data_IF_045608656282
#
_entry.id   IF_045608656282
#
_cell.length_a   1.000
_cell.length_b   1.000
_cell.length_c   1.000
_cell.angle_alpha   90.00
_cell.angle_beta   90.00
_cell.angle_gamma   90.00
#
_symmetry.space_group_name_H-M   'P 1'
#
loop_
_entity.id
_entity.type
_entity.pdbx_description
1 polymer ?
#
# COMPACT_ATOMS: atom_id res chain seq x y z
N UNK A 1 -21.85 66.48 -7.20
CA UNK A 1 -21.02 65.61 -6.21
C UNK A 1 -19.80 65.11 -7.20
N UNK A 2 -18.60 65.37 -6.96
CA UNK A 2 -17.27 65.04 -7.21
C UNK A 2 -17.07 63.43 -6.83
N UNK A 3 -16.86 62.24 -8.00
CA UNK A 3 -16.03 61.15 -7.81
C UNK A 3 -14.41 61.45 -7.70
N UNK A 4 -13.82 61.92 -7.15
CA UNK A 4 -12.23 62.08 -7.47
C UNK A 4 -11.90 60.71 -6.33
N UNK A 5 -11.25 59.42 -7.05
CA UNK A 5 -10.21 58.88 -6.47
C UNK A 5 -10.77 57.02 -7.13
N UNK A 6 -9.52 57.16 -7.81
CA UNK A 6 -9.51 55.70 -8.12
C UNK A 6 -8.20 55.12 -7.02
N UNK A 7 -9.31 54.41 -6.07
CA UNK A 7 -7.84 54.43 -5.17
C UNK A 7 -6.77 53.32 -5.70
N UNK A 8 -5.40 53.31 -5.91
CA UNK A 8 -4.59 52.58 -6.73
C UNK A 8 -4.66 51.00 -5.93
N UNK A 9 -4.85 50.08 -6.79
CA UNK A 9 -5.05 48.95 -6.64
C UNK A 9 -3.23 48.47 -6.37
N UNK A 10 -2.73 48.45 -5.27
CA UNK A 10 -1.10 48.47 -5.05
C UNK A 10 -0.95 46.88 -5.69
N UNK A 11 -0.82 46.49 -7.26
CA UNK A 11 -0.06 46.02 -7.62
C UNK A 11 0.85 44.86 -7.50
N UNK A 12 1.44 45.19 -6.55
CA UNK A 12 2.57 44.62 -5.98
C UNK A 12 1.91 42.35 -6.18
N UNK A 13 1.90 42.13 -7.21
CA UNK A 13 1.36 40.85 -7.69
C UNK A 13 2.62 40.23 -7.65
N UNK A 14 3.16 40.28 -6.43
CA UNK A 14 4.20 39.41 -5.68
C UNK A 14 3.32 37.67 -5.46
N UNK A 15 4.38 36.76 -5.97
CA UNK A 15 3.32 35.29 -5.87
C UNK A 15 3.42 35.02 -4.23
N UNK A 16 2.61 34.44 -4.75
CA UNK A 16 2.26 33.96 -2.83
C UNK A 16 3.12 32.67 -2.41
N UNK A 17 4.00 33.11 -1.48
CA UNK A 17 5.18 31.79 -0.77
C UNK A 17 4.91 30.37 -1.04
N UNK A 18 5.17 29.80 -1.48
CA UNK A 18 4.60 27.90 -1.31
C UNK A 18 4.89 27.42 0.01
N UNK A 19 3.53 27.42 0.57
CA UNK A 19 2.48 26.36 1.65
C UNK A 19 3.57 25.56 1.70
N UNK A 20 4.07 24.91 3.15
CA UNK A 20 4.79 24.30 3.05
C UNK A 20 4.19 23.38 4.03
N UNK A 21 3.46 22.13 3.91
CA UNK A 21 2.41 20.79 4.67
C UNK A 21 3.19 19.61 4.90
N UNK A 22 3.64 20.02 6.25
CA UNK A 22 4.36 18.17 6.94
C UNK A 22 3.29 17.45 7.36
N UNK A 23 3.57 16.45 6.75
CA UNK A 23 2.99 15.16 6.93
C UNK A 23 3.70 14.38 7.19
N UNK A 24 3.19 14.02 8.82
CA UNK A 24 4.03 13.18 9.81
C UNK A 24 3.67 11.66 10.01
N UNK A 25 3.46 10.67 9.13
CA UNK A 25 2.52 9.54 9.52
C UNK A 25 3.17 8.29 8.69
N UNK A 26 2.94 7.66 8.55
CA UNK A 26 3.19 6.23 7.41
C UNK A 26 3.34 6.28 5.73
N UNK A 27 3.15 5.36 4.93
CA UNK A 27 2.36 5.64 3.73
C UNK A 27 1.07 5.32 3.48
N UNK A 28 -0.10 4.97 5.08
CA UNK A 28 -1.54 4.94 4.51
C UNK A 28 -1.87 6.41 5.23
N UNK A 29 -1.27 7.26 5.99
CA UNK A 29 -1.77 8.61 6.33
C UNK A 29 -1.53 9.14 4.92
N UNK A 30 -0.45 9.23 4.15
CA UNK A 30 -0.05 9.74 3.10
C UNK A 30 -0.95 9.24 2.42
N UNK A 31 -1.14 8.23 1.86
CA UNK A 31 -2.65 7.61 0.92
C UNK A 31 -3.71 8.60 1.29
N UNK A 32 -4.04 8.85 2.47
CA UNK A 32 -4.89 9.62 2.96
C UNK A 32 -4.83 11.20 2.74
N UNK A 33 -4.04 11.84 2.84
CA UNK A 33 -3.38 13.62 2.18
C UNK A 33 -3.56 13.56 0.80
N UNK A 34 -3.02 12.15 0.16
CA UNK A 34 -3.56 12.27 -1.23
C UNK A 34 -4.74 12.07 -1.80
N UNK A 35 -4.97 11.77 -1.40
CA UNK A 35 -6.83 11.48 -1.68
C UNK A 35 -7.26 13.41 -1.57
N UNK A 36 -7.52 13.57 -0.44
CA UNK A 36 -7.97 14.83 -0.34
C UNK A 36 -7.04 16.24 -1.13
N UNK A 37 -5.80 15.84 -1.11
CA UNK A 37 -5.54 16.72 -1.97
C UNK A 37 -5.41 16.49 -3.97
N UNK A 38 -6.25 15.42 -4.44
CA UNK A 38 -6.90 15.39 -5.80
C UNK A 38 -8.31 15.93 -6.13
N UNK A 39 -9.10 15.63 -4.43
CA UNK A 39 -10.31 15.99 -4.46
C UNK A 39 -10.66 17.37 -4.26
N UNK A 40 -9.62 18.16 -3.46
CA UNK A 40 -9.98 19.34 -2.88
C UNK A 40 -9.54 20.72 -4.52
N UNK A 41 -8.39 19.48 -4.93
CA UNK A 41 -7.71 20.65 -6.25
C UNK A 41 -8.27 20.27 -7.69
N UNK A 42 -9.47 19.65 -7.61
CA UNK A 42 -9.78 19.09 -9.51
C UNK A 42 -10.73 19.72 -9.60
N UNK A 43 -11.04 20.65 -9.38
CA UNK A 43 -12.28 22.13 -9.34
C UNK A 43 -11.37 23.02 -9.19
N UNK A 44 -10.22 23.25 -9.20
CA UNK A 44 -9.27 24.78 -9.04
C UNK A 44 -8.49 24.78 -10.14
N UNK A 45 -7.78 25.40 -10.39
CA UNK A 45 -6.77 26.10 -11.06
C UNK A 45 -5.45 25.45 -11.16
N UNK A 46 -4.67 25.36 -12.14
CA UNK A 46 -3.44 24.50 -11.78
C UNK A 46 -2.25 25.37 -11.29
N UNK A 47 -2.51 26.51 -10.83
CA UNK A 47 -1.70 27.17 -10.09
C UNK A 47 -1.97 26.89 -9.12
N UNK A 48 -2.61 26.44 -7.85
CA UNK A 48 -2.64 25.68 -6.69
C UNK A 48 -1.89 24.82 -6.63
N UNK A 49 -1.56 24.08 -7.72
CA UNK A 49 -0.42 23.00 -7.36
C UNK A 49 1.24 23.56 -7.49
N UNK A 50 1.10 25.09 -7.47
CA UNK A 50 2.31 25.33 -7.64
C UNK A 50 2.77 26.20 -5.63
N UNK A 51 1.64 26.48 -5.45
CA UNK A 51 1.49 27.05 -4.23
C UNK A 51 1.73 26.01 -2.94
N UNK A 52 1.60 24.62 -3.11
CA UNK A 52 1.80 23.35 -2.01
C UNK A 52 2.62 22.79 -2.44
N UNK A 53 3.46 22.84 -1.15
CA UNK A 53 4.46 21.38 -0.96
C UNK A 53 4.44 20.50 0.31
N UNK A 54 4.24 19.22 -0.19
CA UNK A 54 4.41 18.21 1.29
C UNK A 54 5.73 18.11 1.69
N UNK A 55 5.72 17.85 2.70
CA UNK A 55 6.93 17.82 3.48
C UNK A 55 6.69 16.19 4.26
N UNK A 56 7.25 15.33 3.47
CA UNK A 56 7.32 13.73 4.09
C UNK A 56 8.20 13.35 5.52
N UNK A 57 7.90 13.20 6.67
CA UNK A 57 8.00 13.04 7.98
C UNK A 57 7.38 11.92 8.09
N UNK A 58 8.62 10.21 7.74
CA UNK A 58 8.56 9.08 7.67
C UNK A 58 7.93 8.27 9.38
N UNK A 59 7.05 7.84 9.48
CA UNK A 59 6.77 6.97 10.19
C UNK A 59 6.36 5.53 10.62
N UNK A 60 7.19 4.65 10.34
CA UNK A 60 6.67 3.16 10.83
C UNK A 60 7.03 2.71 9.50
N UNK A 61 6.57 2.74 8.36
CA UNK A 61 7.35 1.86 7.15
C UNK A 61 6.87 2.53 5.84
N UNK A 62 7.74 3.32 5.61
CA UNK A 62 7.49 4.07 4.47
C UNK A 62 8.22 3.87 3.34
N UNK A 63 7.89 3.44 2.02
CA UNK A 63 8.31 3.12 0.61
C UNK A 63 8.72 4.20 0.04
N UNK A 64 8.17 5.11 -0.05
CA UNK A 64 8.18 6.46 -0.82
C UNK A 64 9.50 7.25 -0.38
N UNK A 65 9.29 7.20 1.33
CA UNK A 65 10.28 7.64 1.53
C UNK A 65 11.59 7.00 1.82
N UNK A 66 11.85 6.08 1.67
CA UNK A 66 12.72 5.31 1.42
C UNK A 66 13.50 5.29 -0.31
N UNK A 67 12.26 5.54 -0.99
CA UNK A 67 12.65 6.18 -2.37
C UNK A 67 13.20 7.59 -2.96
N UNK A 68 12.95 8.22 -2.19
CA UNK A 68 13.56 9.79 -1.59
C UNK A 68 14.53 9.98 -1.14
N UNK A 69 14.79 9.22 -0.25
CA UNK A 69 16.45 8.93 0.41
C UNK A 69 17.47 8.14 -0.06
N UNK A 70 16.78 7.81 -1.61
CA UNK A 70 17.98 7.13 -2.66
C UNK A 70 18.26 8.10 -3.34
N UNK A 71 17.67 8.93 -3.38
CA UNK A 71 18.17 10.45 -4.68
C UNK A 71 18.27 11.92 -3.67
N UNK A 72 17.87 11.54 -2.47
CA UNK A 72 17.90 12.85 -1.48
C UNK A 72 19.06 12.19 0.13
N UNK A 73 20.56 12.07 -0.10
CA UNK A 73 21.43 12.19 1.16
C UNK A 73 20.94 12.66 2.08
N UNK A 74 20.84 14.12 2.31
CA UNK A 74 20.09 14.65 3.33
C UNK A 74 18.70 14.44 4.38
N UNK A 75 18.13 13.96 3.00
CA UNK A 75 16.75 13.95 3.67
C UNK A 75 16.77 12.26 4.21
N UNK A 76 17.78 11.05 3.67
CA UNK A 76 18.31 10.36 4.36
C UNK A 76 19.20 10.20 5.55
N UNK A 77 20.20 10.65 5.50
CA UNK A 77 21.10 10.97 6.96
C UNK A 77 20.10 11.56 8.00
N UNK A 78 18.76 12.20 7.27
CA UNK A 78 17.53 12.80 9.04
C UNK A 78 17.32 11.98 8.93
N UNK A 79 16.61 10.91 8.10
CA UNK A 79 15.34 10.32 8.81
C UNK A 79 15.44 8.81 8.16
N UNK A 80 16.78 8.77 7.79
CA UNK A 80 16.57 6.77 7.24
C UNK A 80 17.34 6.06 8.47
N UNK A 81 17.91 6.97 9.14
CA UNK A 81 19.49 6.37 10.09
C UNK A 81 18.47 5.47 11.19
N UNK A 82 19.26 4.90 11.78
CA UNK A 82 19.08 4.09 12.96
C UNK A 82 18.29 4.04 13.92
N UNK A 83 18.69 5.14 14.28
CA UNK A 83 18.11 5.91 15.41
C UNK A 83 16.42 6.45 14.90
N UNK A 84 16.25 6.79 13.88
CA UNK A 84 15.17 7.39 13.83
C UNK A 84 13.71 6.26 13.15
N UNK A 85 14.64 5.30 12.83
CA UNK A 85 14.12 3.96 12.83
C UNK A 85 13.97 3.31 13.77
N UNK A 86 14.57 3.18 14.82
CA UNK A 86 14.12 2.76 16.36
C UNK A 86 13.08 3.01 17.09
N UNK A 87 13.01 4.49 16.92
CA UNK A 87 12.34 5.51 17.73
C UNK A 87 10.64 5.09 16.83
N UNK A 88 10.53 5.24 15.90
CA UNK A 88 9.23 5.19 14.96
C UNK A 88 8.82 3.92 13.99
N UNK A 89 9.52 3.06 14.38
CA UNK A 89 9.07 1.34 13.83
C UNK A 89 9.35 0.83 14.78
N UNK A 90 9.42 1.13 16.09
CA UNK A 90 9.23 -0.22 17.13
C UNK A 90 8.03 0.23 17.54
N UNK A 91 7.43 -1.09 18.17
CA UNK A 91 6.26 -0.56 18.89
C UNK A 91 6.68 -0.54 20.67
N UNK A 92 7.69 -1.06 21.35
CA UNK A 92 8.34 -0.47 22.10
C UNK A 92 9.15 0.56 22.48
N UNK A 93 9.02 0.89 23.86
CA UNK A 93 9.52 2.32 24.23
C UNK A 93 10.91 2.10 24.01
N UNK A 94 11.87 3.29 23.63
CA UNK A 94 13.30 3.33 23.19
C UNK A 94 13.84 3.16 24.76
N UNK A 95 15.11 2.31 24.73
CA UNK A 95 15.53 2.10 26.09
C UNK A 95 16.08 3.56 26.62
N UNK A 96 17.04 4.42 25.47
CA UNK A 96 17.56 6.01 25.77
C UNK A 96 17.84 6.09 24.47
N UNK A 97 17.31 7.39 24.12
CA UNK A 97 18.43 8.49 23.73
C UNK A 97 17.65 9.78 23.24
N UNK A 98 18.50 10.88 23.31
CA UNK A 98 17.63 12.30 23.06
C UNK A 98 17.59 12.57 21.65
N UNK A 99 17.46 12.07 20.46
CA UNK A 99 17.12 11.84 19.66
C UNK A 99 16.30 13.38 19.31
N UNK A 100 17.26 14.36 18.96
CA UNK A 100 16.34 15.72 18.33
C UNK A 100 15.28 15.53 17.18
N UNK A 101 14.12 15.12 17.46
CA UNK A 101 13.28 15.08 16.34
C UNK A 101 12.91 16.41 16.35
N UNK A 102 12.84 17.70 16.95
CA UNK A 102 12.47 18.91 16.77
C UNK A 102 13.73 19.22 15.73
N UNK A 103 14.68 19.36 16.01
CA UNK A 103 15.74 20.25 14.89
C UNK A 103 15.86 19.37 13.84
N UNK A 104 15.94 18.26 13.76
CA UNK A 104 15.54 17.14 13.00
C UNK A 104 13.93 17.79 11.39
N UNK A 105 13.20 18.03 11.90
CA UNK A 105 12.12 18.50 11.28
C UNK A 105 11.93 20.02 11.34
N UNK A 106 13.01 20.59 12.15
CA UNK A 106 12.87 22.65 11.81
C UNK A 106 14.21 22.47 10.68
N UNK A 107 15.09 21.53 10.76
CA UNK A 107 16.31 21.34 9.34
C UNK A 107 15.52 20.83 7.89
N UNK A 108 14.61 19.93 7.75
CA UNK A 108 13.82 19.77 6.87
C UNK A 108 12.65 21.02 6.48
N UNK A 109 11.91 21.65 7.56
CA UNK A 109 11.02 22.64 7.44
C UNK A 109 11.88 24.04 6.68
N UNK A 110 13.05 24.28 7.00
CA UNK A 110 14.03 25.35 6.28
C UNK A 110 14.90 24.70 5.07
N UNK A 111 15.09 23.68 4.86
CA UNK A 111 15.85 23.13 3.83
C UNK A 111 15.24 22.90 2.89
N UNK A 112 14.12 22.17 2.50
CA UNK A 112 13.58 21.44 1.63
C UNK A 112 12.65 22.77 0.80
N UNK A 113 13.34 22.79 0.05
CA UNK A 113 13.23 24.09 -1.28
C UNK A 113 13.10 23.39 -2.29
N UNK A 114 13.53 22.76 -3.26
CA UNK A 114 13.24 21.75 -4.53
C UNK A 114 11.95 20.86 -4.26
N UNK A 115 11.67 20.65 -4.70
CA UNK A 115 10.42 19.99 -5.07
C UNK A 115 10.05 18.31 -6.07
N UNK A 116 10.01 17.22 -5.68
CA UNK A 116 9.89 16.40 -6.89
C UNK A 116 8.47 16.29 -6.92
N UNK A 117 8.26 15.97 -8.11
CA UNK A 117 6.96 15.73 -8.61
C UNK A 117 6.23 14.06 -8.74
N UNK A 118 6.29 13.43 -7.58
CA UNK A 118 5.43 12.38 -8.11
C UNK A 118 4.36 11.95 -8.66
N UNK A 119 4.29 11.22 -10.06
CA UNK A 119 3.13 11.00 -10.82
C UNK A 119 2.07 10.57 -9.97
N UNK A 120 0.81 10.87 -10.14
CA UNK A 120 -0.76 10.02 -9.70
C UNK A 120 -1.22 9.48 -10.58
N UNK A 121 -1.13 7.70 -10.18
CA UNK A 121 -1.73 7.09 -11.02
C UNK A 121 -3.01 6.84 -9.95
N UNK A 122 -4.23 6.03 -10.80
CA UNK A 122 -5.33 5.76 -10.22
C UNK A 122 -5.90 4.29 -10.42
N UNK A 123 -6.01 3.68 -9.12
CA UNK A 123 -7.13 2.42 -8.96
C UNK A 123 -8.81 2.71 -8.94
N UNK A 124 -9.05 1.64 -10.17
CA UNK A 124 -10.89 1.60 -10.03
C UNK A 124 -10.66 0.25 -9.50
N UNK A 125 -11.44 0.14 -8.72
CA UNK A 125 -11.76 -1.14 -7.42
C UNK A 125 -13.39 -1.24 -7.95
N UNK A 126 -13.79 -2.37 -8.11
CA UNK A 126 -14.99 -2.55 -7.95
C UNK A 126 -15.38 -3.76 -7.46
N UNK A 127 -16.73 -3.47 -6.57
CA UNK A 127 -17.17 -4.32 -5.55
C UNK A 127 -18.28 -5.11 -6.07
N UNK A 128 -18.61 -5.91 -5.43
CA UNK A 128 -19.93 -7.36 -5.68
C UNK A 128 -21.33 -6.24 -5.06
N UNK A 129 -21.90 -6.43 -5.86
CA UNK A 129 -23.46 -5.72 -5.36
C UNK A 129 -24.14 -6.71 -4.36
N UNK A 130 -24.00 -5.59 -2.99
CA UNK A 130 -25.36 -6.64 -1.98
C UNK A 130 -26.44 -7.15 -2.33
N UNK A 131 -27.09 -6.76 -3.03
CA UNK A 131 -28.43 -7.18 -3.64
C UNK A 131 -28.62 -7.05 -5.15
N UNK A 132 -29.44 -8.06 -6.10
CA UNK A 132 -29.54 -8.26 -7.09
C UNK A 132 -30.26 -7.07 -8.11
N UNK A 133 -30.65 -5.70 -7.14
CA UNK A 133 -30.77 -4.39 -8.14
C UNK A 133 -30.39 -3.19 -7.64
N UNK A 134 -28.80 -3.31 -7.08
CA UNK A 134 -28.30 -2.28 -6.72
C UNK A 134 -26.99 -2.69 -7.64
N UNK A 135 -26.66 -1.06 -8.12
CA UNK A 135 -25.52 -1.31 -9.35
C UNK A 135 -24.27 -1.60 -8.68
N UNK A 136 -23.08 -2.16 -9.69
CA UNK A 136 -21.80 -2.28 -8.70
C UNK A 136 -20.74 -0.95 -8.47
N UNK A 137 -21.19 -0.99 -7.25
CA UNK A 137 -20.34 0.05 -6.97
C UNK A 137 -18.37 0.13 -7.48
N UNK A 138 -18.37 1.29 -7.75
CA UNK A 138 -16.92 1.57 -8.09
C UNK A 138 -16.60 2.51 -7.39
N UNK A 139 -14.93 2.49 -7.05
CA UNK A 139 -14.57 3.86 -5.79
C UNK A 139 -13.02 3.40 -6.44
N UNK A 140 -12.74 4.98 -7.22
CA UNK A 140 -11.39 5.52 -7.79
C UNK A 140 -10.49 6.10 -6.82
N UNK A 141 -9.35 5.26 -6.62
CA UNK A 141 -8.18 5.59 -5.39
C UNK A 141 -7.00 6.29 -6.26
N UNK A 142 -6.53 7.23 -6.20
CA UNK A 142 -5.15 8.00 -6.49
C UNK A 142 -3.88 7.11 -5.46
N UNK A 143 -2.93 6.75 -5.89
CA UNK A 143 -1.86 6.40 -5.71
C UNK A 143 -0.44 6.65 -6.22
N UNK A 144 0.67 7.32 -5.43
CA UNK A 144 2.09 7.33 -5.75
C UNK A 144 2.96 6.14 -5.61
N UNK A 145 2.75 5.31 -4.35
CA UNK A 145 3.45 4.30 -4.36
C UNK A 145 3.78 3.03 -4.85
N UNK A 146 2.31 2.15 -4.25
CA UNK A 146 2.46 0.42 -4.04
C UNK A 146 1.02 0.06 -4.42
N UNK A 147 0.98 -0.81 -5.26
CA UNK A 147 -0.43 -1.50 -4.87
C UNK A 147 0.55 -3.28 -5.02
N UNK A 148 -0.73 -3.81 -4.08
CA UNK A 148 -0.52 -5.04 -3.46
C UNK A 148 -2.12 -5.99 -3.89
N UNK A 149 -1.87 -7.54 -3.83
CA UNK A 149 -3.17 -7.97 -3.92
C UNK A 149 -2.75 -8.93 -3.08
N UNK A 150 -3.82 -9.73 -2.43
CA UNK A 150 -4.15 -10.40 -1.41
C UNK A 150 -5.48 -11.17 -2.08
N UNK A 151 -5.98 -12.67 -1.69
CA UNK A 151 -7.19 -13.12 -1.52
C UNK A 151 -8.11 -12.43 -0.36
N UNK A 152 -9.57 -12.62 -0.29
CA UNK A 152 -10.73 -12.32 1.24
C UNK A 152 -10.84 -13.92 1.20
N UNK A 153 -10.14 -14.78 2.17
CA UNK A 153 -10.88 -16.36 2.75
C UNK A 153 -11.93 -15.81 2.93
N UNK A 154 -13.11 -15.92 1.82
CA UNK A 154 -14.35 -16.48 2.34
C UNK A 154 -14.12 -17.91 2.57
N UNK A 155 -15.07 -17.79 4.05
CA UNK A 155 -15.08 -19.49 4.93
C UNK A 155 -16.07 -20.12 4.43
N UNK A 156 -15.99 -20.54 3.30
CA UNK A 156 -17.19 -21.81 2.45
C UNK A 156 -17.64 -22.35 3.92
N UNK A 157 -18.56 -22.03 4.39
CA UNK A 157 -19.19 -23.35 5.10
C UNK A 157 -19.84 -24.17 4.33
N UNK A 158 -19.06 -25.54 4.55
CA UNK A 158 -19.73 -26.62 3.76
C UNK A 158 -21.08 -27.17 4.30
N UNK A 159 -22.34 -26.52 4.18
CA UNK A 159 -23.26 -26.69 4.36
C UNK A 159 -24.12 -27.75 3.19
N UNK A 160 -23.45 -28.77 3.44
CA UNK A 160 -24.61 -29.72 2.93
C UNK A 160 -25.16 -30.33 3.87
N UNK A 161 -26.68 -30.77 3.74
CA UNK A 161 -27.66 -31.42 5.00
C UNK A 161 -27.68 -31.15 6.51
N UNK A 162 -28.74 -31.15 6.71
CA UNK A 162 -29.89 -31.56 6.48
C UNK A 162 -30.90 -30.72 7.13
N UNK A 163 -32.05 -30.47 6.71
CA UNK A 163 -33.51 -30.84 6.89
C UNK A 163 -33.89 -31.24 8.16
N UNK A 164 -34.61 -30.79 9.43
CA UNK A 164 -35.58 -31.11 10.21
C UNK A 164 -35.73 -30.01 11.37
N UNK A 165 -36.94 -30.07 12.15
CA UNK A 165 -38.11 -29.25 12.56
C UNK A 165 -38.17 -29.31 13.79
N UNK A 166 -38.22 -28.12 14.33
CA UNK A 166 -39.29 -28.07 15.51
C UNK A 166 -38.51 -27.24 16.92
N UNK A 167 -39.36 -25.54 16.83
CA UNK A 167 -39.30 -24.92 18.28
C UNK A 167 -38.02 -24.00 18.49
N UNK A 168 -38.27 -23.50 19.64
CA UNK A 168 -38.88 -22.44 20.17
C UNK A 168 -38.84 -21.86 21.36
N UNK A 169 -39.05 -20.43 21.19
CA UNK A 169 -39.08 -19.12 22.29
C UNK A 169 -37.68 -19.03 23.29
N UNK A 170 -37.99 -17.29 23.74
CA UNK A 170 -37.45 -16.41 24.80
C UNK A 170 -36.75 -16.87 25.85
N UNK A 171 -36.00 -16.33 26.89
CA UNK A 171 -34.72 -15.15 26.75
C UNK A 171 -34.39 -15.22 27.95
N UNK A 172 -33.77 -13.80 28.39
CA UNK A 172 -33.00 -13.54 29.24
C UNK A 172 -31.97 -14.28 30.44
N UNK A 173 -30.72 -13.27 30.42
CA UNK A 173 -30.24 -12.88 31.63
C UNK A 173 -30.02 -13.14 32.71
N UNK A 174 -29.24 -13.77 33.91
CA UNK A 174 -28.40 -12.64 34.42
C UNK A 174 -27.14 -13.20 35.52
N UNK A 175 -26.89 -13.05 36.50
CA UNK A 175 -25.47 -13.47 37.28
C UNK A 175 -25.99 -13.22 38.56
N UNK A 176 -23.82 -13.85 39.74
CA UNK A 176 -24.27 -14.20 40.97
C UNK A 176 -23.96 -12.45 41.92
N UNK A 177 -23.39 -12.52 42.77
CA UNK A 177 -23.11 -13.81 44.34
C UNK A 177 -23.53 -14.08 45.84
N UNK A 178 -23.09 -13.86 46.80
CA UNK A 178 -21.30 -13.81 46.93
C UNK A 178 -21.68 -15.17 48.33
N UNK A 179 -21.03 -15.39 49.45
CA UNK A 179 -19.69 -15.90 50.06
C UNK A 179 -20.14 -16.25 51.87
N UNK A 180 -18.88 -16.77 52.22
CA UNK A 180 -18.70 -16.96 53.49
C UNK A 180 -17.49 -17.47 54.08
N UNK A 181 -16.70 -17.25 55.22
CA UNK A 181 -15.41 -17.29 55.96
C UNK A 181 -14.62 -18.90 56.32
N UNK A 182 -13.60 -18.94 56.45
CA UNK A 182 -12.52 -20.22 57.01
C UNK A 182 -12.65 -20.34 58.75
N UNK A 183 -12.19 -20.99 59.35
CA UNK A 183 -10.55 -20.94 59.53
C UNK A 183 -9.07 -21.92 60.30
N UNK A 184 -8.38 -21.74 59.91
CA UNK A 184 -7.22 -22.60 60.19
C UNK A 184 -7.19 -23.83 60.00
N UNK A 185 -5.79 -24.73 59.60
CA UNK A 185 -5.39 -25.83 60.44
C UNK A 185 -3.74 -26.57 59.24
N UNK A 186 -3.17 -27.51 59.81
CA UNK A 186 -1.87 -27.71 59.54
C UNK A 186 -1.82 -28.86 58.50
N UNK A 187 -0.95 -28.96 57.69
CA UNK A 187 0.33 -29.89 57.37
C UNK A 187 -0.01 -31.28 56.62
N UNK A 188 0.96 -31.69 55.26
CA UNK A 188 1.11 -32.92 55.02
C UNK A 188 0.32 -33.69 54.31
N UNK A 189 0.00 -34.18 52.59
CA UNK A 189 0.04 -35.24 52.37
C UNK A 189 -0.52 -35.20 50.55
N UNK A 190 0.51 -35.80 49.95
CA UNK A 190 -0.02 -36.05 48.21
C UNK A 190 -0.60 -34.99 47.26
N UNK A 191 -0.50 -35.54 46.13
CA UNK A 191 0.07 -34.20 44.76
C UNK A 191 -1.82 -34.89 43.78
N UNK A 192 -2.09 -33.21 43.44
CA UNK A 192 -2.91 -33.89 41.99
C UNK A 192 -2.48 -33.67 41.24
N UNK A 193 -3.20 -33.95 40.03
CA UNK A 193 -2.30 -34.68 38.71
C UNK A 193 -2.02 -33.55 37.97
N UNK A 194 -0.98 -33.59 36.89
CA UNK A 194 -0.90 -33.02 35.66
C UNK A 194 -2.09 -32.34 34.89
N UNK A 195 -1.70 -30.83 34.72
CA UNK A 195 -2.23 -29.89 33.65
C UNK A 195 -1.36 -29.60 32.67
N UNK A 196 -1.59 -29.21 31.16
CA UNK A 196 -0.36 -28.70 30.50
C UNK A 196 -0.07 -27.28 30.68
N UNK A 197 1.19 -27.07 29.87
CA UNK A 197 2.44 -26.25 30.77
C UNK A 197 1.81 -25.42 29.41
N UNK A 198 0.97 -24.06 28.92
CA UNK A 198 1.28 -23.23 27.41
C UNK A 198 2.35 -22.85 28.35
N UNK A 199 3.70 -22.31 27.91
CA UNK A 199 4.58 -21.63 28.42
C UNK A 199 4.77 -20.55 26.94
N UNK A 200 4.44 -19.10 27.51
CA UNK A 200 4.46 -18.32 26.46
C UNK A 200 5.98 -18.01 26.23
N UNK A 201 6.54 -18.79 25.91
CA UNK A 201 8.27 -18.83 25.12
C UNK A 201 8.31 -17.15 24.08
N UNK A 202 7.29 -16.02 24.57
CA UNK A 202 7.95 -14.85 23.80
C UNK A 202 9.76 -14.71 23.40
N UNK A 203 10.14 -15.24 22.75
CA UNK A 203 11.51 -15.12 21.45
C UNK A 203 11.83 -15.38 20.61
N UNK A 204 12.04 -14.85 19.53
CA UNK A 204 12.80 -15.07 18.47
C UNK A 204 12.51 -15.71 16.81
N UNK A 205 12.63 -14.90 15.83
CA UNK A 205 12.28 -14.69 14.47
C UNK A 205 11.31 -15.92 13.73
N UNK A 206 10.16 -15.41 13.97
CA UNK A 206 8.75 -16.71 13.19
C UNK A 206 7.81 -15.71 11.94
N UNK A 207 7.81 -16.14 11.36
CA UNK A 207 6.95 -15.22 10.35
C UNK A 207 5.91 -16.12 10.30
N UNK A 208 4.59 -15.57 10.22
CA UNK A 208 3.16 -16.45 9.98
C UNK A 208 3.35 -17.16 8.89
N UNK A 209 3.75 -18.06 8.36
CA UNK A 209 3.67 -19.17 7.81
C UNK A 209 2.74 -19.89 7.76
N UNK A 210 1.58 -18.90 7.59
CA UNK A 210 0.25 -20.06 7.16
C UNK A 210 0.59 -20.36 5.91
N UNK A 211 -0.83 -21.38 5.11
CA UNK A 211 -0.55 -22.31 4.06
C UNK A 211 0.04 -21.59 3.06
N UNK A 212 0.61 -22.21 1.68
CA UNK A 212 1.82 -21.50 1.01
C UNK A 212 0.07 -21.77 -0.21
N UNK A 213 -0.54 -20.44 0.52
CA UNK A 213 -1.70 -20.34 -0.67
C UNK A 213 -0.78 -19.55 -1.92
N UNK A 214 -2.07 -20.02 -3.22
CA UNK A 214 -1.67 -19.18 -4.45
C UNK A 214 -2.81 -18.64 -4.99
N UNK A 215 -2.58 -17.21 -4.82
CA UNK A 215 -3.91 -16.61 -6.18
C UNK A 215 -3.92 -16.62 -7.19
N UNK A 216 -4.88 -17.58 -7.92
CA UNK A 216 -5.37 -17.89 -8.79
C UNK A 216 -6.45 -16.69 -9.31
N UNK A 217 -5.08 -15.99 -10.07
CA UNK A 217 -5.55 -14.45 -11.00
C UNK A 217 -5.44 -14.53 -12.14
N UNK A 218 -6.18 -13.66 -12.93
CA UNK A 218 -6.04 -13.26 -14.33
C UNK A 218 -5.41 -11.85 -14.39
N UNK A 219 -4.42 -11.48 -15.17
CA UNK A 219 -3.99 -10.17 -14.82
C UNK A 219 -3.97 -9.93 -16.26
N UNK A 220 -5.00 -9.06 -17.05
CA UNK A 220 -4.76 -8.22 -18.29
C UNK A 220 -4.61 -6.75 -18.09
N UNK A 221 -3.23 -6.48 -19.14
CA UNK A 221 -2.16 -5.62 -18.78
C UNK A 221 -2.01 -5.13 -20.52
N UNK A 222 -1.21 -3.68 -20.68
CA UNK A 222 -1.58 -3.35 -21.69
C UNK A 222 0.10 -2.58 -21.43
N UNK A 223 0.87 -2.60 -22.31
CA UNK A 223 2.30 -2.00 -21.87
C UNK A 223 2.40 -0.36 -23.10
N UNK A 224 2.72 0.37 -22.66
CA UNK A 224 3.00 2.13 -23.04
C UNK A 224 4.68 1.57 -24.16
N UNK A 225 4.07 1.68 -25.28
CA UNK A 225 4.79 1.36 -26.32
C UNK A 225 5.54 3.52 -26.56
N UNK A 226 7.02 3.39 -25.78
CA UNK A 226 7.27 4.64 -26.66
C UNK A 226 7.84 5.11 -27.93
N UNK A 227 8.24 6.73 -28.22
CA UNK A 227 8.46 7.17 -29.54
C UNK A 227 9.46 6.48 -29.99
N UNK A 228 9.50 4.86 -29.94
CA UNK A 228 10.64 4.49 -31.16
C UNK A 228 10.13 4.47 -32.58
N UNK A 229 11.41 4.83 -33.03
CA UNK A 229 11.01 5.68 -34.57
C UNK A 229 10.14 5.41 -35.45
N UNK A 230 8.38 6.13 -35.98
CA UNK A 230 8.11 5.61 -36.79
C UNK A 230 8.98 4.91 -38.27
N UNK A 231 8.77 3.58 -38.29
CA UNK A 231 8.41 3.43 -39.54
C UNK A 231 6.94 3.61 -39.82
N UNK A 232 6.75 4.12 -41.16
CA UNK A 232 5.53 4.63 -41.56
C UNK A 232 4.48 3.49 -42.09
N UNK A 233 3.47 3.85 -41.94
CA UNK A 233 1.94 3.23 -42.46
C UNK A 233 1.25 1.79 -41.82
N UNK A 234 0.74 2.08 -40.46
CA UNK A 234 -0.02 1.25 -40.07
C UNK A 234 -1.09 2.61 -38.78
N UNK A 235 -2.58 1.70 -38.48
CA UNK A 235 -3.16 2.95 -37.91
C UNK A 235 -3.65 2.78 -36.76
N UNK A 236 -3.52 3.67 -35.68
CA UNK A 236 -3.85 3.88 -34.50
C UNK A 236 -4.54 2.26 -33.47
N UNK A 237 -3.91 3.16 -32.35
CA UNK A 237 -4.33 3.04 -31.27
C UNK A 237 -4.90 2.16 -30.90
N UNK A 238 -3.74 0.59 -30.39
CA UNK A 238 -4.43 0.18 -28.77
C UNK A 238 -2.71 -0.34 -28.63
N UNK A 239 -2.61 -0.21 -27.27
CA UNK A 239 -1.30 -0.74 -26.67
C UNK A 239 -1.12 -2.50 -26.96
N UNK A 240 -0.08 -2.62 -26.62
CA UNK A 240 -0.19 -4.24 -27.11
C UNK A 240 -0.94 -5.31 -25.48
N UNK A 241 -2.07 -5.57 -26.03
CA UNK A 241 -2.32 -6.15 -24.87
C UNK A 241 -2.07 -7.54 -24.23
N UNK A 242 -1.86 -7.71 -23.22
CA UNK A 242 -1.07 -8.72 -22.64
C UNK A 242 -1.63 -9.97 -21.62
N UNK A 243 -1.76 -10.73 -21.29
CA UNK A 243 -2.71 -11.60 -20.38
C UNK A 243 -1.86 -12.76 -19.61
N UNK A 244 -1.87 -12.98 -18.22
CA UNK A 244 -1.02 -13.43 -17.39
C UNK A 244 -2.41 -13.88 -16.98
N UNK A 245 -2.40 -15.68 -16.52
CA UNK A 245 -3.12 -16.73 -15.90
C UNK A 245 -2.39 -17.90 -14.98
N UNK A 246 -1.56 -17.23 -14.23
CA UNK A 246 -0.92 -18.23 -13.02
C UNK A 246 -1.99 -18.02 -11.71
N UNK A 247 -0.94 -18.63 -11.27
CA UNK A 247 -1.24 -19.02 -9.81
C UNK A 247 0.02 -18.06 -8.86
N UNK A 248 -0.02 -17.10 -8.38
CA UNK A 248 0.97 -15.89 -8.04
C UNK A 248 1.08 -16.46 -5.91
N UNK A 249 2.24 -16.80 -5.72
CA UNK A 249 2.22 -16.37 -4.16
C UNK A 249 2.55 -14.88 -4.05
N UNK A 250 2.32 -13.51 -4.49
CA UNK A 250 2.73 -12.42 -4.52
C UNK A 250 2.24 -11.72 -6.40
N UNK A 251 1.31 -10.72 -5.93
CA UNK A 251 1.49 -9.40 -7.38
C UNK A 251 1.58 -8.40 -7.12
N UNK A 252 2.36 -7.36 -6.76
CA UNK A 252 2.53 -6.25 -6.97
C UNK A 252 2.79 -5.15 -7.87
N UNK A 253 2.36 -3.83 -8.18
CA UNK A 253 2.52 -3.13 -8.63
C UNK A 253 2.99 -1.95 -8.42
N UNK A 254 4.28 -1.30 -8.68
CA UNK A 254 5.01 -0.12 -8.02
C UNK A 254 4.90 1.13 -9.11
N UNK A 255 4.71 2.36 -8.88
CA UNK A 255 4.32 3.65 -9.58
C UNK A 255 5.39 4.25 -9.25
N UNK A 256 6.26 3.82 -8.11
CA UNK A 256 7.94 4.21 -7.96
C UNK A 256 9.66 3.60 -8.54
N UNK A 257 10.03 4.41 -9.58
CA UNK A 257 11.21 3.59 -9.77
C UNK A 257 11.85 2.90 -9.03
N UNK A 258 13.03 1.76 -9.33
CA UNK A 258 13.85 0.88 -9.35
C UNK A 258 15.22 1.52 -8.96
N UNK A 259 15.06 2.45 -8.16
CA UNK A 259 16.38 2.78 -7.78
C UNK A 259 16.81 4.13 -8.71
N UNK A 260 17.22 5.42 -7.58
CA UNK A 260 18.45 5.62 -8.50
C UNK A 260 17.81 6.98 -9.77
N UNK A 261 17.68 6.57 -10.65
CA UNK A 261 16.42 7.44 -11.37
C UNK A 261 15.36 8.56 -11.46
N UNK A 262 15.74 9.76 -11.68
CA UNK A 262 15.34 10.83 -11.12
C UNK A 262 14.05 11.31 -11.93
N UNK A 263 13.82 10.71 -13.12
CA UNK A 263 12.52 11.04 -14.08
C UNK A 263 11.79 9.81 -14.00
N UNK A 264 10.76 9.97 -12.99
CA UNK A 264 9.40 8.37 -12.67
C UNK A 264 9.20 8.12 -14.74
N UNK A 265 8.99 7.38 -14.87
CA UNK A 265 8.56 6.56 -16.71
C UNK A 265 7.29 7.05 -16.12
N UNK A 266 6.61 7.19 -17.40
CA UNK A 266 4.99 7.64 -17.54
C UNK A 266 4.43 6.29 -17.38
N UNK A 267 4.71 4.91 -17.17
CA UNK A 267 4.26 4.14 -16.41
C UNK A 267 4.18 3.43 -15.19
N UNK A 268 3.91 2.22 -14.96
CA UNK A 268 4.11 1.37 -14.08
C UNK A 268 4.82 0.01 -13.78
N UNK A 269 5.07 -0.41 -12.90
CA UNK A 269 6.18 -1.85 -13.12
C UNK A 269 4.99 -2.74 -12.26
N UNK A 270 5.03 -4.31 -12.84
CA UNK A 270 4.71 -5.28 -12.09
C UNK A 270 5.47 -5.91 -11.95
N UNK A 271 5.53 -6.74 -10.12
CA UNK A 271 6.70 -7.49 -9.76
C UNK A 271 5.30 -8.90 -9.49
N UNK A 272 5.56 -9.80 -10.00
CA UNK A 272 4.99 -11.83 -9.82
C UNK A 272 5.77 -12.73 -9.38
N UNK A 273 5.51 -12.98 -8.23
CA UNK A 273 6.11 -14.57 -7.96
C UNK A 273 5.20 -15.23 -8.20
N UNK A 274 5.77 -16.15 -8.89
CA UNK A 274 4.81 -17.67 -9.54
C UNK A 274 5.69 -19.21 -8.61
N UNK A 275 4.75 -19.95 -8.35
CA UNK A 275 4.87 -20.69 -7.56
C UNK A 275 5.04 -22.11 -8.46
N UNK A 276 6.05 -22.48 -9.02
CA UNK A 276 6.18 -22.95 -10.37
C UNK A 276 6.06 -24.41 -9.72
N UNK A 277 4.48 -24.55 -10.33
CA UNK A 277 4.69 -26.53 -10.41
C UNK A 277 5.60 -27.54 -11.45
N UNK A 278 6.74 -27.69 -10.64
CA UNK A 278 8.30 -28.66 -11.32
C UNK A 278 7.33 -29.72 -12.00
N UNK A 279 7.27 -29.27 -13.31
CA UNK A 279 7.17 -30.77 -14.03
C UNK A 279 8.38 -31.31 -14.27
N UNK A 280 7.69 -32.53 -13.49
CA UNK A 280 9.02 -33.69 -13.55
C UNK A 280 8.95 -34.50 -14.50
N UNK A 281 9.26 -33.56 -15.63
CA UNK A 281 9.82 -34.66 -17.09
C UNK A 281 10.25 -35.86 -16.50
N UNK A 282 9.45 -37.21 -16.81
CA UNK A 282 9.72 -38.48 -16.66
C UNK A 282 11.49 -38.70 -17.43
N UNK A 283 12.23 -38.34 -16.65
CA UNK A 283 13.74 -38.72 -16.93
C UNK A 283 14.38 -39.64 -16.08
N UNK A 284 14.59 -40.82 -16.40
CA UNK A 284 15.52 -41.63 -15.55
C UNK A 284 16.71 -41.17 -15.69
N UNK A 285 17.67 -40.84 -14.41
CA UNK A 285 19.20 -40.99 -14.20
C UNK A 285 19.53 -40.11 -12.92
N UNK A 286 19.60 -40.67 -11.94
CA UNK A 286 21.35 -40.58 -11.28
C UNK A 286 21.25 -39.63 -10.09
N UNK A 287 20.85 -39.83 -8.83
CA UNK A 287 21.23 -39.07 -7.89
C UNK A 287 20.17 -37.30 -7.36
N UNK A 288 19.88 -37.79 -6.02
CA UNK A 288 19.71 -36.53 -5.27
C UNK A 288 20.74 -35.39 -5.33
N UNK A 289 20.62 -34.23 -5.73
CA UNK A 289 21.17 -32.77 -5.09
C UNK A 289 20.13 -31.85 -4.48
N UNK A 290 20.17 -31.47 -3.41
CA UNK A 290 19.07 -30.71 -2.95
C UNK A 290 19.04 -29.73 -3.82
N UNK A 291 17.49 -29.84 -4.63
CA UNK A 291 16.99 -28.27 -5.38
C UNK A 291 16.43 -27.26 -4.69
N UNK A 292 16.63 -26.67 -4.00
CA UNK A 292 15.78 -25.46 -3.82
C UNK A 292 14.77 -24.79 -4.21
N UNK A 293 14.15 -24.56 -3.72
CA UNK A 293 12.27 -24.16 -3.92
C UNK A 293 12.20 -22.58 -5.01
N UNK A 294 12.99 -22.72 -5.75
CA UNK A 294 13.34 -21.73 -6.69
C UNK A 294 11.85 -21.36 -7.45
N UNK A 295 11.41 -20.00 -6.34
CA UNK A 295 9.98 -19.66 -6.82
C UNK A 295 10.34 -18.07 -7.78
N UNK A 296 10.18 -18.25 -9.22
CA UNK A 296 10.97 -17.52 -10.22
C UNK A 296 10.08 -16.37 -9.74
N UNK A 297 10.28 -15.28 -9.51
CA UNK A 297 10.26 -13.52 -9.57
C UNK A 297 10.22 -13.35 -11.10
N UNK A 298 9.46 -12.26 -11.90
CA UNK A 298 9.51 -11.56 -12.60
C UNK A 298 9.10 -10.00 -12.43
N UNK A 299 9.97 -9.23 -12.88
CA UNK A 299 9.20 -7.85 -13.19
C UNK A 299 8.58 -7.63 -14.49
N UNK A 300 7.67 -6.62 -14.57
CA UNK A 300 7.11 -6.20 -15.82
C UNK A 300 7.14 -5.01 -15.91
N UNK A 301 7.88 -4.03 -16.18
CA UNK A 301 8.24 -2.51 -16.70
C UNK A 301 7.07 -2.11 -17.74
N UNK A 302 7.19 -0.76 -17.92
CA UNK A 302 6.38 -0.15 -19.10
C UNK A 302 4.96 -0.30 -18.78
N UNK A 303 4.24 -0.83 -17.91
CA UNK A 303 2.46 -0.97 -18.06
C UNK A 303 2.04 0.49 -18.01
N UNK A 304 1.02 0.93 -18.95
CA UNK A 304 0.25 1.86 -18.84
C UNK A 304 -0.96 1.93 -18.53
N UNK A 305 -1.80 0.00 -18.08
CA UNK A 305 -3.08 -0.05 -17.70
C UNK A 305 -3.01 -1.91 -17.55
N UNK A 306 -3.54 -1.71 -16.00
CA UNK A 306 -3.60 -3.27 -15.88
C UNK A 306 -5.07 -3.67 -14.93
N UNK A 307 -5.94 -4.59 -14.98
CA UNK A 307 -6.98 -4.69 -15.14
C UNK A 307 -6.68 -6.41 -14.14
N UNK A 308 -6.98 -6.56 -13.00
CA UNK A 308 -6.95 -8.06 -12.44
C UNK A 308 -8.36 -8.28 -11.68
N UNK A 309 -8.35 -9.89 -11.95
CA UNK A 309 -9.69 -10.81 -11.19
C UNK A 309 -9.43 -11.50 -10.60
N UNK A 310 -9.89 -12.17 -9.71
CA UNK A 310 -9.89 -13.62 -9.29
C UNK A 310 -10.13 -14.66 -10.58
N UNK A 311 -10.20 -15.79 -10.52
CA UNK A 311 -10.15 -17.03 -11.31
C UNK A 311 -11.53 -17.82 -11.26
N UNK A 312 -11.46 -17.69 -10.08
CA UNK A 312 -12.76 -17.98 -9.55
C UNK A 312 -13.75 -16.95 -9.30
N UNK A 313 -15.02 -17.10 -9.61
CA UNK A 313 -16.04 -16.22 -9.65
C UNK A 313 -16.00 -15.52 -8.55
N UNK A 314 -16.12 -16.17 -7.52
CA UNK A 314 -16.92 -16.01 -6.27
C UNK A 314 -15.72 -15.37 -4.77
N UNK A 315 -14.63 -15.63 -5.50
CA UNK A 315 -13.04 -14.85 -5.00
C UNK A 315 -13.43 -14.27 -5.02
N UNK A 316 -13.25 -13.25 -3.48
CA UNK A 316 -13.09 -11.64 -3.54
C UNK A 316 -11.10 -11.76 -3.11
N UNK A 317 -11.07 -10.55 -3.95
CA UNK A 317 -9.76 -9.61 -3.92
C UNK A 317 -9.34 -9.10 -2.09
N UNK A 318 -8.26 -8.96 -1.83
CA UNK A 318 -8.03 -8.14 -1.10
C UNK A 318 -6.50 -7.11 -1.16
N UNK A 319 -6.98 -5.60 -1.75
CA UNK A 319 -6.44 -4.92 -2.62
C UNK A 319 -5.45 -3.58 -1.56
N UNK A 320 -4.25 -4.06 -1.15
CA UNK A 320 -4.02 -2.51 -0.39
C UNK A 320 -2.95 -2.03 -1.41
N UNK A 321 -3.45 -0.51 -1.30
CA UNK A 321 -3.44 0.64 -2.26
C UNK A 321 -2.37 1.80 -1.33
N UNK A 322 -1.01 1.99 -1.45
CA UNK A 322 -0.44 2.57 -0.56
C UNK A 322 -0.15 2.86 1.08
N UNK A 323 -0.45 1.25 1.11
CA UNK A 323 -0.67 1.10 2.98
C UNK A 323 -2.42 0.69 3.00
N UNK A 324 -3.16 1.44 2.51
CA UNK A 324 -4.68 1.18 2.59
C UNK A 324 -4.90 -0.10 2.22
N UNK A 325 -5.68 -0.95 3.16
CA UNK A 325 -6.55 -2.26 2.56
C UNK A 325 -7.94 -1.74 2.51
N UNK A 326 -7.69 -2.65 1.11
CA UNK A 326 -9.52 -2.61 0.76
C UNK A 326 -10.09 -4.19 0.14
N UNK A 327 -11.24 -4.56 1.17
CA UNK A 327 -11.80 -5.89 1.06
C UNK A 327 -12.89 -6.19 0.10
N UNK A 328 -13.19 -7.18 0.01
CA UNK A 328 -14.45 -7.70 -0.71
C UNK A 328 -13.84 -7.46 -2.33
N UNK A 329 -13.28 -7.03 -2.65
CA UNK A 329 -12.81 -6.26 -4.29
C UNK A 329 -12.96 -7.40 -5.31
N UNK A 330 -14.06 -7.18 -6.32
CA UNK A 330 -14.46 -8.27 -7.44
C UNK A 330 -13.36 -8.56 -8.22
N UNK A 331 -12.81 -7.27 -8.62
CA UNK A 331 -11.92 -6.57 -10.08
C UNK A 331 -11.47 -5.65 -9.40
N UNK A 332 -10.10 -5.30 -9.74
CA UNK A 332 -9.46 -3.71 -9.83
C UNK A 332 -9.24 -3.83 -11.64
N UNK A 333 -9.08 -2.14 -11.45
CA UNK A 333 -8.19 -2.04 -12.64
C UNK A 333 -6.96 -0.57 -12.49
N UNK A 334 -5.98 -0.53 -12.31
CA UNK A 334 -4.66 0.14 -12.37
C UNK A 334 -4.93 1.42 -13.76
N UNK A 335 -4.69 2.70 -13.66
CA UNK A 335 -4.34 3.17 -14.98
C UNK A 335 -3.07 4.28 -14.55
N UNK A 336 -1.70 4.14 -15.06
CA UNK A 336 -0.75 4.95 -14.49
C UNK A 336 -0.81 6.21 -14.62
N UNK A 337 -1.42 7.41 -15.43
CA UNK A 337 -2.04 8.51 -14.75
C UNK A 337 -3.36 8.78 -14.39
N UNK A 338 -3.42 9.57 -13.30
CA UNK A 338 -4.77 10.08 -12.50
C UNK A 338 -5.55 11.24 -14.29
N UNK A 339 -6.85 11.10 -13.84
CA UNK A 339 -7.76 11.55 -15.09
C UNK A 339 -7.58 12.99 -15.02
N UNK A 340 -7.92 13.67 -13.89
CA UNK A 340 -8.39 15.39 -13.42
C UNK A 340 -6.97 15.71 -14.23
N UNK A 341 -6.54 17.36 -14.29
CA UNK A 341 -5.32 18.32 -14.24
C UNK A 341 -4.56 18.06 -13.22
N UNK A 342 -4.96 17.08 -11.93
CA UNK A 342 -3.97 16.95 -10.77
C UNK A 342 -3.12 15.61 -11.06
N UNK A 343 -1.85 16.02 -11.73
CA UNK A 343 -1.02 14.84 -12.16
C UNK A 343 0.17 14.35 -11.24
N UNK A 344 0.17 15.12 -10.68
CA UNK A 344 1.52 14.71 -9.59
C UNK A 344 1.15 15.67 -8.30
N UNK A 345 1.94 14.99 -7.49
CA UNK A 345 1.94 14.86 -5.88
C UNK A 345 3.41 15.86 -5.41
N UNK A 346 2.96 17.18 -5.17
CA UNK A 346 4.49 17.66 -4.99
C UNK A 346 5.14 17.67 -3.92
N UNK A 347 5.91 17.05 -3.50
CA UNK A 347 7.03 16.50 -2.10
C UNK A 347 8.26 17.47 -2.02
N UNK A 348 8.60 17.90 -1.02
CA UNK A 348 9.78 18.64 -0.91
C UNK A 348 10.97 18.31 -0.66
N UNK A 349 11.66 18.23 -1.13
CA UNK A 349 13.82 17.54 -0.72
C UNK A 349 14.40 18.98 -0.96
N UNK A 350 15.45 18.55 -0.13
CA UNK A 350 16.31 19.35 0.08
C UNK A 350 17.39 19.87 -1.36
N UNK A 351 17.06 18.57 -1.91
CA UNK A 351 17.85 18.71 -3.24
C UNK A 351 18.17 17.03 -3.87
N UNK A 352 18.63 16.74 -4.96
CA UNK A 352 18.93 15.97 -6.17
C UNK A 352 20.67 15.86 -5.86
N UNK A 353 20.81 14.45 -4.66
CA UNK A 353 22.35 14.48 -4.66
C UNK A 353 22.77 13.83 -6.45
N UNK A 354 24.16 14.56 -6.31
CA UNK A 354 24.62 14.86 -8.02
C UNK A 354 24.91 13.13 -7.77
N UNK A 355 25.01 12.55 -9.20
CA UNK A 355 25.52 11.56 -9.43
C UNK A 355 27.22 11.69 -9.62
N UNK A 356 27.42 10.59 -8.67
CA UNK A 356 29.49 10.31 -8.64
C UNK A 356 30.01 9.41 -9.91
#
# INVERSE_FOLDING_TARGET
>A
FHCINPCSCNCNAQTPPTIKVAVAGDQSYLSTVLRFFVEQLANKTPDWLSYIRFLVIPIGSHPLAKYVASFDSRFNSIFMDTAWRELFCRTERPTSDNIDVAGRIVQYLAGANVSHQFPISEAMLTYKQKSPDEDSCQKFVPFIGVVKVGIVEQSLSTSMDSDDAMGGITSILSSPPPPSSGPYGKEIGSTPPQSPSVSTTLSGAGSPCSGSEVMGLQVDYWTWQGSEKKKEGEKRDVGLKNTLKCNFRSLQVSRLPCGGELTPPPSMAMTVVTKEKNKKVIFLSKKPKEKELDSKSQVIDGISRLICTAKHQHTMLRVTIDGVEWNDVKFFQLAAQWPTHVKHFPVGIFGYTKPV
#
